data_IF_645450381837
#
_entry.id   IF_645450381837
#
_cell.length_a   1.000
_cell.length_b   1.000
_cell.length_c   1.000
_cell.angle_alpha   90.00
_cell.angle_beta   90.00
_cell.angle_gamma   90.00
#
_symmetry.space_group_name_H-M   'P 1'
#
loop_
_entity.id
_entity.type
_entity.pdbx_description
1 polymer ?
#
# COMPACT_ATOMS: atom_id res chain seq x y z
N UNK A 1 22.16 1.21 26.82
CA UNK A 1 21.41 1.41 25.21
C UNK A 1 19.96 1.20 25.22
N UNK A 2 19.00 2.02 25.11
CA UNK A 2 17.66 1.55 25.15
C UNK A 2 17.18 1.53 23.76
N UNK A 3 16.51 0.30 23.61
CA UNK A 3 15.84 -0.30 22.15
C UNK A 3 14.58 0.37 21.95
N UNK A 4 14.82 1.72 21.16
CA UNK A 4 13.30 2.61 21.10
C UNK A 4 12.46 2.00 19.98
N UNK A 5 12.74 0.86 19.19
CA UNK A 5 11.96 0.66 18.23
C UNK A 5 11.61 -1.31 18.31
N UNK A 6 11.37 -1.87 19.35
CA UNK A 6 11.19 -3.19 19.59
C UNK A 6 9.82 -3.63 19.90
N UNK A 7 9.38 -4.22 19.22
CA UNK A 7 7.56 -4.69 19.54
C UNK A 7 7.56 -5.91 19.39
N UNK A 8 6.83 -6.82 20.13
CA UNK A 8 7.15 -7.80 20.36
C UNK A 8 5.25 -8.46 20.09
N UNK A 9 5.15 -9.53 19.59
CA UNK A 9 3.60 -10.44 19.56
C UNK A 9 3.53 -11.49 21.06
N UNK A 10 4.51 -11.38 21.77
CA UNK A 10 4.56 -11.92 23.67
C UNK A 10 3.99 -10.58 24.16
N UNK A 11 3.27 -11.08 25.47
CA UNK A 11 3.25 -10.38 26.39
C UNK A 11 4.58 -9.97 27.49
N UNK A 12 5.29 -11.24 27.32
CA UNK A 12 6.08 -10.81 28.06
C UNK A 12 7.43 -10.56 27.67
N UNK A 13 7.49 -10.58 26.51
CA UNK A 13 8.58 -9.52 25.93
C UNK A 13 8.14 -8.36 24.97
N UNK A 14 6.81 -7.91 25.65
CA UNK A 14 6.65 -6.70 25.14
C UNK A 14 6.66 -5.41 25.50
N UNK A 15 8.13 -4.54 25.31
CA UNK A 15 8.49 -3.01 26.33
C UNK A 15 7.69 -2.62 26.60
N UNK A 16 7.20 -2.40 27.53
CA UNK A 16 6.61 -1.22 28.48
C UNK A 16 7.42 0.18 28.10
N UNK A 17 7.14 0.59 26.88
CA UNK A 17 8.17 1.70 26.68
C UNK A 17 7.60 3.09 26.36
N UNK A 18 7.56 4.30 26.77
CA UNK A 18 7.03 5.38 27.33
C UNK A 18 6.33 5.80 25.46
N UNK A 19 5.17 5.77 25.03
CA UNK A 19 4.41 6.15 24.19
C UNK A 19 5.62 7.54 23.69
N UNK A 20 5.98 6.94 22.44
CA UNK A 20 6.49 8.06 21.53
C UNK A 20 5.33 8.95 20.88
N UNK A 21 5.42 10.45 20.40
CA UNK A 21 4.09 11.30 20.55
C UNK A 21 3.91 10.52 18.76
N UNK A 22 5.12 9.80 18.21
CA UNK A 22 5.31 9.17 16.75
C UNK A 22 5.05 8.18 16.31
N UNK A 23 4.67 7.20 17.67
CA UNK A 23 4.54 6.03 17.08
C UNK A 23 3.51 5.05 17.94
N UNK A 24 2.81 4.38 16.96
CA UNK A 24 1.43 3.72 17.62
C UNK A 24 2.14 2.40 17.96
N UNK A 25 2.58 1.94 19.57
CA UNK A 25 3.36 0.88 20.42
C UNK A 25 2.88 -0.39 19.40
N UNK A 26 1.63 -0.37 18.86
CA UNK A 26 0.87 -1.83 18.78
C UNK A 26 1.13 -1.84 16.53
N UNK A 27 1.56 -0.53 16.52
CA UNK A 27 1.32 -0.82 14.90
C UNK A 27 3.16 -0.34 14.55
N UNK A 28 3.68 -1.51 13.56
CA UNK A 28 5.04 -0.82 13.19
C UNK A 28 5.31 -0.96 12.15
N UNK A 29 5.85 0.19 10.92
CA UNK A 29 5.29 0.44 10.15
C UNK A 29 6.78 -0.22 9.09
N UNK A 30 7.35 -0.80 8.45
CA UNK A 30 8.22 -0.98 7.49
C UNK A 30 8.14 -1.52 6.02
N UNK A 31 8.62 -0.28 5.26
CA UNK A 31 8.23 -0.33 3.92
C UNK A 31 7.21 -0.45 3.29
N UNK A 32 6.03 0.30 3.85
CA UNK A 32 4.76 0.45 3.79
C UNK A 32 4.18 -0.91 3.82
N UNK A 33 4.42 -1.73 4.31
CA UNK A 33 3.87 -2.52 5.48
C UNK A 33 3.45 -2.50 6.63
N UNK A 34 2.47 -2.80 7.39
CA UNK A 34 2.11 -2.12 8.36
C UNK A 34 2.00 -3.41 8.99
N UNK A 35 3.08 -3.74 10.28
CA UNK A 35 2.38 -5.26 11.48
C UNK A 35 1.83 -4.55 12.64
N UNK A 36 0.63 -5.70 12.94
CA UNK A 36 0.00 -5.43 13.86
C UNK A 36 0.48 -6.56 14.94
N UNK A 37 1.32 -6.08 16.16
CA UNK A 37 1.91 -6.70 17.07
C UNK A 37 0.99 -7.90 17.57
N UNK A 38 -0.09 -7.07 18.05
CA UNK A 38 -1.18 -7.77 19.16
C UNK A 38 -1.51 -8.95 18.23
N UNK A 39 -2.09 -8.97 17.11
CA UNK A 39 -2.66 -9.92 16.15
C UNK A 39 -1.84 -10.79 15.59
N UNK A 40 -0.51 -10.18 15.40
CA UNK A 40 0.45 -10.87 14.65
C UNK A 40 0.29 -11.04 13.05
N UNK A 41 -0.29 -9.67 12.25
CA UNK A 41 -0.91 -9.91 10.99
C UNK A 41 -0.32 -8.52 10.48
N UNK A 42 0.11 -8.97 9.12
CA UNK A 42 0.72 -8.03 8.33
C UNK A 42 -0.51 -6.71 7.58
N UNK A 43 -0.95 -5.78 7.49
CA UNK A 43 -1.28 -5.02 6.84
C UNK A 43 -1.06 -3.86 5.95
N UNK A 44 -2.05 -3.38 5.05
CA UNK A 44 -1.48 -2.50 4.08
C UNK A 44 -1.92 -1.24 4.36
N UNK A 45 -1.55 0.33 4.22
CA UNK A 45 -2.08 1.37 3.95
C UNK A 45 -2.00 2.00 2.35
N UNK A 46 -3.33 2.15 1.47
CA UNK A 46 -3.29 2.71 0.36
C UNK A 46 -3.85 4.22 0.88
N UNK A 47 -3.23 5.09 0.29
CA UNK A 47 -3.96 6.82 0.75
C UNK A 47 -5.95 7.16 0.06
N UNK A 48 -6.66 7.50 0.64
CA UNK A 48 -7.26 7.83 -0.13
C UNK A 48 -7.83 9.61 -1.03
N UNK A 49 -6.66 8.56 -1.92
CA UNK A 49 -6.00 10.33 -2.65
C UNK A 49 -7.21 10.45 -3.98
N UNK A 50 -7.24 11.52 -4.47
CA UNK A 50 -8.29 11.62 -5.92
C UNK A 50 -7.36 11.54 -6.54
N UNK A 51 -7.43 10.48 -7.49
CA UNK A 51 -7.06 9.41 -8.54
C UNK A 51 -6.59 10.33 -9.35
N UNK A 52 -5.59 11.31 -10.02
CA UNK A 52 -5.35 11.31 -11.36
C UNK A 52 -5.71 10.50 -12.59
N UNK A 53 -6.07 11.57 -13.66
CA UNK A 53 -6.27 10.72 -14.56
C UNK A 53 -5.95 10.77 -16.21
N UNK A 54 -4.09 11.51 -15.43
CA UNK A 54 -3.34 11.08 -16.99
C UNK A 54 -2.37 10.22 -16.56
N UNK A 55 -1.42 9.69 -17.86
CA UNK A 55 -0.37 8.76 -17.83
C UNK A 55 0.47 9.13 -16.32
N UNK A 56 1.21 9.98 -16.28
CA UNK A 56 1.71 10.00 -15.08
C UNK A 56 0.96 10.34 -13.78
N UNK A 57 -0.22 10.30 -13.62
CA UNK A 57 -0.57 10.18 -11.88
C UNK A 57 -0.80 8.75 -12.10
N UNK A 58 -1.28 7.91 -12.90
CA UNK A 58 -1.42 6.46 -12.98
C UNK A 58 -0.26 5.98 -12.56
N UNK A 59 0.84 6.17 -13.20
CA UNK A 59 2.63 5.67 -12.75
C UNK A 59 2.59 6.22 -11.47
N UNK A 60 2.68 6.75 -10.95
CA UNK A 60 2.60 8.02 -9.66
C UNK A 60 1.64 6.78 -8.38
N UNK A 61 0.38 6.61 -8.84
CA UNK A 61 -0.28 6.10 -7.90
C UNK A 61 0.59 4.32 -7.97
N UNK A 62 0.56 3.67 -9.29
CA UNK A 62 1.20 2.36 -8.80
C UNK A 62 2.27 2.65 -8.41
N UNK A 63 3.70 3.32 -8.41
CA UNK A 63 4.88 3.25 -7.55
C UNK A 63 4.41 3.72 -6.24
N UNK A 64 3.50 4.08 -5.78
CA UNK A 64 2.77 4.24 -4.41
C UNK A 64 2.56 2.68 -3.77
N UNK A 65 2.59 2.09 -4.46
CA UNK A 65 2.04 0.88 -3.94
C UNK A 65 3.10 -0.41 -3.89
N UNK A 66 4.20 -0.04 -2.86
CA UNK A 66 5.16 -0.63 -2.61
C UNK A 66 4.68 -1.91 -1.93
N UNK A 67 5.39 -3.30 -2.33
CA UNK A 67 5.02 -4.25 -2.11
C UNK A 67 6.30 -5.45 -1.62
N UNK A 68 6.78 -5.47 -1.23
CA UNK A 68 8.32 -5.63 -0.83
C UNK A 68 8.12 -7.34 -0.41
N UNK A 69 7.11 -7.82 0.06
CA UNK A 69 6.94 -9.37 0.38
C UNK A 69 6.02 -9.90 -0.99
N UNK A 70 5.26 -9.50 -1.77
CA UNK A 70 4.96 -9.65 -2.97
C UNK A 70 3.39 -9.98 -2.43
N UNK A 71 2.75 -9.37 -1.61
CA UNK A 71 1.70 -10.08 -1.06
C UNK A 71 0.54 -9.27 -1.71
N UNK A 72 0.66 -8.13 -2.28
CA UNK A 72 -0.13 -7.35 -3.11
C UNK A 72 0.52 -7.75 -4.37
N UNK A 73 0.85 -8.66 -4.75
CA UNK A 73 1.24 -9.28 -6.26
C UNK A 73 0.01 -9.13 -7.40
N UNK A 74 -1.08 -9.82 -7.26
CA UNK A 74 -1.88 -9.82 -7.78
C UNK A 74 -2.91 -8.27 -8.31
N UNK A 75 -2.82 -7.68 -7.30
CA UNK A 75 -3.23 -6.08 -7.48
C UNK A 75 -1.97 -5.07 -8.37
N UNK A 76 -0.88 -5.48 -7.62
CA UNK A 76 0.23 -4.69 -8.79
C UNK A 76 0.26 -5.18 -9.75
N UNK A 77 -0.24 -6.25 -10.13
CA UNK A 77 0.07 -6.61 -11.89
C UNK A 77 -0.91 -6.44 -12.49
N UNK A 78 -2.13 -6.59 -11.92
CA UNK A 78 -3.46 -5.45 -12.53
C UNK A 78 -3.03 -4.35 -12.61
N UNK A 79 -2.67 -4.03 -12.26
CA UNK A 79 -2.10 -2.15 -12.31
C UNK A 79 -1.04 -2.15 -13.02
N UNK A 80 -0.18 -3.09 -13.53
CA UNK A 80 1.31 -2.75 -14.66
C UNK A 80 0.87 -3.55 -15.61
N UNK A 81 -0.21 -3.95 -15.84
CA UNK A 81 -1.15 -4.66 -16.97
C UNK A 81 -1.95 -3.12 -18.15
N UNK A 82 -2.85 -2.31 -16.86
CA UNK A 82 -3.54 -1.43 -17.08
C UNK A 82 -2.04 -0.43 -17.30
N UNK A 83 -1.11 0.05 -16.87
CA UNK A 83 0.04 0.72 -17.47
C UNK A 83 0.70 0.48 -18.67
N UNK A 84 0.49 -0.69 -19.27
CA UNK A 84 1.15 -1.44 -20.54
C UNK A 84 0.27 -1.34 -21.34
N UNK A 85 -0.92 -1.15 -21.11
CA UNK A 85 -2.22 -0.89 -21.80
C UNK A 85 -2.48 1.06 -22.50
N UNK A 86 -1.79 1.71 -21.29
CA UNK A 86 -1.33 3.16 -21.52
C UNK A 86 -0.27 3.14 -22.36
N UNK A 87 0.89 2.64 -22.61
CA UNK A 87 1.65 2.91 -23.16
C UNK A 87 1.51 2.38 -25.15
N UNK A 88 0.92 1.29 -25.17
CA UNK A 88 -0.09 1.41 -26.44
C UNK A 88 -0.50 2.49 -27.25
N UNK A 89 -1.34 3.05 -26.34
CA UNK A 89 -2.41 4.23 -26.81
C UNK A 89 -1.18 5.35 -26.92
N UNK A 90 -0.41 5.58 -27.06
CA UNK A 90 1.08 6.24 -27.33
C UNK A 90 0.63 7.40 -26.97
N UNK A 91 -0.17 7.80 -25.17
CA UNK A 91 -0.16 8.95 -24.72
C UNK A 91 1.01 9.69 -24.05
N UNK A 92 1.49 11.13 -24.55
CA UNK A 92 2.08 11.45 -23.59
C UNK A 92 2.22 11.68 -21.76
N UNK A 93 2.75 12.23 -20.82
CA UNK A 93 2.98 12.07 -19.23
C UNK A 93 1.58 12.71 -19.04
N UNK A 94 1.42 13.70 -19.52
CA UNK A 94 0.25 14.71 -19.08
C UNK A 94 -0.92 14.84 -19.52
N UNK A 95 -1.43 13.79 -21.28
CA UNK A 95 -2.31 14.00 -21.75
C UNK A 95 -3.35 12.96 -20.83
N UNK A 96 -4.67 13.31 -20.37
CA UNK A 96 -5.45 12.87 -20.18
C UNK A 96 -6.07 11.76 -20.78
N UNK A 97 -7.01 10.44 -19.84
CA UNK A 97 -6.84 9.07 -20.55
C UNK A 97 -8.37 9.16 -21.06
N UNK A 98 -7.96 8.74 -22.40
CA UNK A 98 -9.42 8.51 -22.93
C UNK A 98 -10.41 8.02 -21.94
N UNK A 99 -11.74 8.21 -22.01
CA UNK A 99 -12.91 8.26 -21.06
C UNK A 99 -13.01 6.75 -20.61
N UNK A 100 -12.80 5.95 -21.82
CA UNK A 100 -12.99 4.31 -21.63
C UNK A 100 -11.53 3.92 -20.70
N UNK A 101 -10.63 4.40 -21.15
CA UNK A 101 -9.73 4.05 -19.82
C UNK A 101 -9.59 5.15 -18.06
N UNK A 102 -10.10 5.73 -18.56
CA UNK A 102 -10.44 6.99 -17.09
C UNK A 102 -11.53 6.10 -16.45
N UNK A 103 -12.67 5.77 -17.02
CA UNK A 103 -13.54 5.05 -16.05
C UNK A 103 -13.12 3.41 -15.60
N UNK A 104 -12.45 2.76 -16.38
CA UNK A 104 -11.34 1.29 -16.10
C UNK A 104 -10.84 1.73 -15.05
N UNK A 105 -9.85 3.23 -14.92
CA UNK A 105 -8.92 3.45 -13.83
C UNK A 105 -9.38 3.64 -12.82
N UNK A 106 -10.68 4.72 -12.54
CA UNK A 106 -11.35 5.03 -11.62
C UNK A 106 -11.73 4.12 -10.91
N UNK A 107 -12.14 3.14 -11.57
CA UNK A 107 -12.88 1.66 -10.97
C UNK A 107 -11.88 1.00 -10.17
N UNK A 108 -10.94 0.56 -11.05
CA UNK A 108 -9.68 0.05 -10.30
C UNK A 108 -9.14 1.02 -9.43
N UNK A 109 -8.83 2.39 -9.16
CA UNK A 109 -8.64 2.73 -8.16
C UNK A 109 -9.31 3.05 -6.97
N UNK A 110 -10.73 3.22 -7.11
CA UNK A 110 -11.33 3.23 -5.79
C UNK A 110 -10.81 1.87 -5.57
N UNK A 111 -11.44 0.71 -6.01
CA UNK A 111 -11.57 -0.58 -5.39
C UNK A 111 -10.09 -0.65 -4.65
N UNK A 112 -9.04 -0.37 -5.04
CA UNK A 112 -7.34 0.08 -4.06
C UNK A 112 -7.90 -0.07 -3.03
N UNK A 113 -8.41 0.65 -2.39
CA UNK A 113 -9.05 0.81 -0.90
C UNK A 113 -8.95 0.38 -0.62
N UNK A 114 -10.06 -1.19 -0.88
CA UNK A 114 -9.93 -2.37 0.10
C UNK A 114 -8.79 -3.09 0.32
N UNK A 115 -7.46 -2.65 -0.25
CA UNK A 115 -6.40 -3.32 0.49
C UNK A 115 -6.02 -2.70 1.87
N UNK A 116 -6.78 -1.70 2.09
CA UNK A 116 -6.61 -0.96 3.73
C UNK A 116 -7.54 -2.16 4.56
N UNK A 117 -8.03 -3.05 4.25
CA UNK A 117 -8.86 -4.49 4.83
C UNK A 117 -8.29 -5.69 4.66
N UNK A 118 -7.37 -5.54 3.87
CA UNK A 118 -6.13 -6.89 3.63
C UNK A 118 -5.27 -7.29 5.21
N UNK A 119 -5.83 -8.33 5.70
CA UNK A 119 -4.75 -8.89 7.01
C UNK A 119 -4.55 -9.93 6.75
N UNK A 120 -3.24 -10.33 6.68
CA UNK A 120 -2.28 -11.71 6.63
C UNK A 120 -1.45 -11.87 7.61
N UNK A 121 -1.81 -13.27 7.88
CA UNK A 121 -1.04 -13.62 9.25
C UNK A 121 0.57 -13.36 8.90
N UNK A 122 1.23 -13.42 10.38
CA UNK A 122 2.90 -13.49 9.54
C UNK A 122 3.46 -14.75 9.91
N UNK A 123 2.74 -15.61 10.14
CA UNK A 123 3.10 -17.27 10.71
C UNK A 123 2.27 -18.26 9.47
N UNK A 124 3.37 -18.47 8.19
CA UNK A 124 2.59 -19.71 7.34
C UNK A 124 3.27 -20.88 8.40
#
# INVERSE_FOLDING_TARGET
MSLHKWCSNTAELAVNGESYPFSNPEETKTLDVVWKSKTDCFCFKVASEEFGVTKRLVLSTIARVFDPLGILGPVVSKAKIFLQKLWFLNLKWDDPLPAKEADEWLQFSSALQNVNDIEVDRCI
#
